data_IF_716522180232
#
_entry.id   IF_716522180232
#
_cell.length_a   1.000
_cell.length_b   1.000
_cell.length_c   1.000
_cell.angle_alpha   90.00
_cell.angle_beta   90.00
_cell.angle_gamma   90.00
#
_symmetry.space_group_name_H-M   'P 1'
#
loop_
_entity.id
_entity.type
_entity.pdbx_description
1 polymer ?
#
# COMPACT_ATOMS: atom_id res chain seq x y z
N UNK A 1 -27.36 -38.76 31.76
CA UNK A 1 -26.53 -37.58 32.55
C UNK A 1 -26.05 -36.48 31.16
N UNK A 2 -26.57 -35.65 30.78
CA UNK A 2 -26.69 -34.15 30.47
C UNK A 2 -25.90 -33.29 31.58
N UNK A 3 -24.37 -33.53 31.49
CA UNK A 3 -23.89 -32.85 32.62
C UNK A 3 -23.79 -31.15 32.11
N UNK A 4 -23.98 -30.22 32.75
CA UNK A 4 -23.80 -28.79 32.08
C UNK A 4 -22.43 -28.77 31.41
N UNK A 5 -21.80 -28.98 32.30
CA UNK A 5 -20.04 -28.99 31.71
C UNK A 5 -19.63 -29.66 30.18
N UNK A 6 -20.83 -30.62 29.37
CA UNK A 6 -20.85 -30.73 28.38
C UNK A 6 -21.62 -30.38 27.44
N UNK A 7 -22.85 -29.95 28.04
CA UNK A 7 -23.55 -28.79 26.77
C UNK A 7 -22.21 -27.57 26.72
N UNK A 8 -21.58 -26.83 27.82
CA UNK A 8 -20.36 -25.75 27.68
C UNK A 8 -19.23 -26.34 26.70
N UNK A 9 -18.77 -27.71 26.97
CA UNK A 9 -17.70 -27.84 25.68
C UNK A 9 -18.37 -27.84 24.22
N UNK A 10 -19.88 -28.82 23.84
CA UNK A 10 -20.20 -28.22 22.84
C UNK A 10 -20.64 -26.81 22.28
N UNK A 11 -21.02 -25.95 23.25
CA UNK A 11 -20.81 -24.62 22.21
C UNK A 11 -19.25 -24.40 21.86
N UNK A 12 -18.45 -24.67 23.00
CA UNK A 12 -17.06 -23.95 23.04
C UNK A 12 -16.09 -24.68 22.01
N UNK A 13 -16.79 -25.71 21.40
CA UNK A 13 -16.41 -26.63 20.17
C UNK A 13 -16.79 -25.60 19.34
N UNK A 14 -18.26 -25.88 18.63
CA UNK A 14 -18.81 -25.31 17.87
C UNK A 14 -18.43 -23.75 17.68
N UNK A 15 -18.09 -23.08 18.28
CA UNK A 15 -17.03 -21.62 18.43
C UNK A 15 -16.41 -21.71 18.07
N UNK A 16 -14.89 -22.79 18.67
CA UNK A 16 -13.37 -22.83 17.91
C UNK A 16 -13.78 -23.04 16.51
N UNK A 17 -14.77 -24.19 16.00
CA UNK A 17 -14.91 -24.80 14.85
C UNK A 17 -15.33 -23.20 13.59
N UNK A 18 -16.51 -22.96 14.24
CA UNK A 18 -16.84 -21.47 13.32
C UNK A 18 -15.75 -20.51 13.07
N UNK A 19 -14.58 -20.52 14.26
CA UNK A 19 -14.03 -19.18 14.21
C UNK A 19 -12.95 -20.12 13.59
N UNK A 20 -12.44 -21.40 13.34
CA UNK A 20 -11.39 -21.79 12.65
C UNK A 20 -11.57 -21.63 10.87
N UNK A 21 -13.18 -21.78 10.76
CA UNK A 21 -13.54 -21.77 9.02
C UNK A 21 -13.37 -20.11 9.13
N UNK A 22 -14.15 -19.07 9.80
CA UNK A 22 -13.97 -17.79 9.03
C UNK A 22 -12.17 -17.45 9.03
N UNK A 23 -11.33 -18.09 9.93
CA UNK A 23 -9.70 -17.44 9.76
C UNK A 23 -9.57 -18.02 8.30
N UNK A 24 -9.62 -19.44 8.49
CA UNK A 24 -9.34 -20.33 7.14
C UNK A 24 -10.19 -19.41 5.74
N UNK A 25 -10.92 -19.26 5.77
CA UNK A 25 -11.78 -18.22 4.57
C UNK A 25 -11.33 -17.13 4.07
N UNK A 26 -10.86 -16.36 5.66
CA UNK A 26 -10.08 -15.09 5.25
C UNK A 26 -8.50 -14.77 4.83
N UNK A 27 -7.98 -15.94 5.06
CA UNK A 27 -6.52 -16.46 4.51
C UNK A 27 -7.04 -17.01 3.41
N UNK A 28 -7.76 -17.56 2.86
CA UNK A 28 -7.71 -17.84 1.32
C UNK A 28 -8.22 -16.60 0.58
N UNK A 29 -9.50 -15.63 1.03
CA UNK A 29 -9.36 -14.54 0.31
C UNK A 29 -8.36 -13.79 -0.03
N UNK A 30 -7.33 -13.76 1.03
CA UNK A 30 -6.46 -12.84 0.83
C UNK A 30 -4.76 -13.39 -0.13
N UNK A 31 -4.85 -14.46 0.16
CA UNK A 31 -4.13 -15.55 -1.18
C UNK A 31 -4.81 -15.13 -2.42
N UNK A 32 -5.87 -15.29 -2.86
CA UNK A 32 -6.45 -15.28 -3.92
C UNK A 32 -6.54 -13.71 -4.45
N UNK A 33 -6.04 -12.89 -3.57
CA UNK A 33 -6.57 -11.68 -3.97
C UNK A 33 -4.79 -10.80 -4.43
N UNK A 34 -4.83 -11.35 -5.29
CA UNK A 34 -3.80 -10.63 -6.01
C UNK A 34 -3.86 -9.20 -6.68
N UNK A 35 -3.58 -7.93 -6.52
CA UNK A 35 -3.60 -6.29 -6.58
C UNK A 35 -3.38 -6.37 -7.95
N UNK A 36 -4.16 -6.44 -9.19
CA UNK A 36 -3.67 -5.27 -10.42
C UNK A 36 -3.76 -4.09 -9.98
N UNK A 37 -2.81 -3.38 -10.36
CA UNK A 37 -2.40 -2.07 -10.11
C UNK A 37 -2.29 -1.26 -11.27
N UNK A 38 -3.16 -0.48 -11.92
CA UNK A 38 -2.66 0.13 -12.97
C UNK A 38 -2.01 1.41 -13.29
N UNK A 39 -1.09 1.93 -12.80
CA UNK A 39 -0.25 3.23 -12.47
C UNK A 39 0.26 3.91 -13.57
N UNK A 40 -0.64 5.08 -13.92
CA UNK A 40 0.09 6.15 -14.77
C UNK A 40 0.70 7.44 -14.29
N UNK A 41 2.24 7.71 -14.96
CA UNK A 41 2.97 8.74 -14.13
C UNK A 41 2.98 9.68 -15.89
N UNK A 42 2.75 10.92 -15.54
CA UNK A 42 2.89 11.99 -16.93
C UNK A 42 3.59 12.96 -16.21
N UNK A 43 4.67 13.27 -16.22
CA UNK A 43 5.82 14.53 -16.06
C UNK A 43 4.92 15.80 -17.03
N UNK A 44 4.03 16.70 -16.43
CA UNK A 44 3.13 17.30 -17.12
C UNK A 44 4.08 18.77 -17.40
N UNK A 45 5.28 19.06 -16.62
CA UNK A 45 6.06 20.21 -16.45
C UNK A 45 7.05 20.62 -15.61
N UNK A 46 8.14 20.90 -16.46
CA UNK A 46 9.50 21.09 -15.56
C UNK A 46 9.38 22.46 -15.42
N UNK A 47 8.95 23.15 -14.42
CA UNK A 47 9.12 24.62 -14.45
C UNK A 47 10.10 25.74 -13.97
N UNK A 48 11.35 24.71 -13.18
CA UNK A 48 12.39 25.40 -13.47
C UNK A 48 13.73 24.70 -12.63
N UNK A 49 14.66 24.85 -13.30
CA UNK A 49 15.72 24.67 -12.96
C UNK A 49 16.35 25.84 -12.71
N UNK A 50 17.29 25.78 -11.41
CA UNK A 50 17.93 26.91 -11.07
C UNK A 50 18.82 26.56 -10.06
N UNK A 51 19.94 26.96 -10.49
CA UNK A 51 20.99 26.82 -9.44
C UNK A 51 20.99 28.32 -8.82
N UNK A 52 21.22 27.77 -7.26
CA UNK A 52 21.05 29.00 -6.30
C UNK A 52 22.27 29.05 -6.27
N UNK A 53 21.99 30.52 -6.07
CA UNK A 53 23.56 31.60 -6.07
C UNK A 53 24.22 30.82 -4.42
N UNK A 54 23.91 30.59 -3.56
CA UNK A 54 24.38 29.23 -2.39
C UNK A 54 24.82 28.03 -2.45
N UNK A 55 24.97 27.37 -3.82
CA UNK A 55 25.65 26.53 -4.59
C UNK A 55 24.30 25.40 -4.62
N UNK A 56 23.56 25.30 -4.35
CA UNK A 56 22.16 24.15 -4.18
C UNK A 56 21.16 24.27 -5.76
N UNK A 57 21.45 23.18 -6.06
CA UNK A 57 20.64 23.24 -7.36
C UNK A 57 19.05 23.11 -7.12
N UNK A 58 18.15 23.55 -7.35
CA UNK A 58 16.99 23.73 -6.95
C UNK A 58 15.99 23.18 -8.28
N UNK A 59 15.58 22.26 -7.98
CA UNK A 59 14.26 21.58 -9.38
C UNK A 59 12.83 21.94 -9.25
N UNK A 60 12.00 22.58 -9.14
CA UNK A 60 11.01 22.52 -9.52
C UNK A 60 10.22 21.78 -10.46
N UNK A 61 9.71 20.38 -10.20
CA UNK A 61 8.75 19.48 -11.29
C UNK A 61 7.07 19.43 -10.55
N UNK A 62 6.38 19.29 -11.87
CA UNK A 62 5.55 18.93 -11.97
C UNK A 62 5.20 17.73 -12.52
N UNK A 63 4.19 16.82 -11.74
CA UNK A 63 4.21 15.76 -12.36
C UNK A 63 2.80 15.25 -11.83
N UNK A 64 1.82 14.56 -12.89
CA UNK A 64 0.68 14.29 -12.62
C UNK A 64 0.42 12.14 -12.33
N UNK A 65 0.37 11.93 -11.25
CA UNK A 65 0.06 10.21 -10.75
C UNK A 65 -1.26 10.41 -11.13
N UNK A 66 -1.33 9.43 -11.60
CA UNK A 66 -3.20 8.87 -11.90
C UNK A 66 -2.45 7.54 -11.61
N UNK A 67 -3.22 6.74 -10.05
CA UNK A 67 -3.25 5.55 -10.13
C UNK A 67 -4.41 4.99 -10.01
N UNK A 68 -4.31 4.00 -9.91
CA UNK A 68 -6.48 3.19 -10.19
C UNK A 68 -5.74 2.01 -8.79
N UNK A 69 -6.07 2.14 -7.46
CA UNK A 69 -5.28 1.07 -6.24
C UNK A 69 -6.69 0.58 -6.37
N UNK A 70 -8.42 0.66 -5.94
CA UNK A 70 -9.23 -0.09 -5.78
C UNK A 70 -9.35 -1.90 -5.82
N UNK A 71 -8.13 -2.19 -6.41
CA UNK A 71 -8.14 -3.59 -6.55
C UNK A 71 -7.01 -3.94 -4.73
N UNK A 72 -6.27 -2.64 -4.74
CA UNK A 72 -5.35 -2.88 -3.45
C UNK A 72 -6.35 -2.83 -2.14
N UNK A 73 -7.36 -2.30 -1.93
CA UNK A 73 -7.89 -2.21 -0.89
C UNK A 73 -9.25 -3.26 -0.74
N UNK A 74 -8.80 -4.14 -0.07
CA UNK A 74 -9.19 -5.19 0.70
C UNK A 74 -9.92 -4.93 1.80
N UNK A 75 -11.20 -6.01 2.30
CA UNK A 75 -11.30 -5.67 3.77
C UNK A 75 -10.29 -5.78 4.80
N UNK A 76 -9.02 -6.44 4.15
CA UNK A 76 -8.01 -6.80 5.60
C UNK A 76 -7.08 -5.37 5.39
N UNK A 77 -7.24 -4.54 4.44
CA UNK A 77 -6.48 -3.27 3.92
C UNK A 77 -6.83 -2.37 4.49
N UNK A 78 -5.54 -2.14 5.81
CA UNK A 78 -6.15 -0.88 6.20
C UNK A 78 -5.51 0.21 6.38
N UNK A 79 -4.23 0.59 5.51
CA UNK A 79 -3.20 1.49 4.91
C UNK A 79 -2.28 0.80 3.58
N UNK A 80 -2.34 1.72 2.65
CA UNK A 80 -1.34 1.53 1.23
C UNK A 80 -0.23 2.73 1.49
N UNK A 81 0.57 2.13 1.50
CA UNK A 81 1.80 3.21 0.56
C UNK A 81 1.96 3.16 -0.37
N UNK A 82 2.40 3.97 -0.74
CA UNK A 82 2.59 4.75 -2.26
C UNK A 82 4.17 5.82 -2.42
N UNK A 83 5.01 4.82 -3.01
CA UNK A 83 6.35 5.14 -3.33
C UNK A 83 6.92 5.66 -4.47
N UNK A 84 7.52 7.01 -4.75
CA UNK A 84 7.80 7.28 -5.84
C UNK A 84 8.74 7.60 -5.74
N UNK A 85 9.51 7.41 -6.59
CA UNK A 85 11.48 7.00 -7.03
C UNK A 85 11.60 8.18 -8.08
N UNK A 86 11.97 9.07 -8.17
CA UNK A 86 12.76 9.73 -9.43
C UNK A 86 14.22 9.52 -9.41
N UNK A 87 14.63 9.11 -10.45
CA UNK A 87 16.22 9.37 -10.46
C UNK A 87 16.64 10.29 -11.79
N UNK A 88 17.80 10.63 -11.30
CA UNK A 88 18.39 11.27 -12.14
C UNK A 88 19.79 11.95 -12.23
N UNK A 89 20.32 11.68 -13.60
CA UNK A 89 21.66 11.91 -13.34
C UNK A 89 22.35 13.02 -13.76
N UNK A 90 23.96 13.12 -12.69
CA UNK A 90 24.46 14.67 -13.22
C UNK A 90 25.44 14.53 -13.44
N UNK A 91 26.88 15.26 -13.76
CA UNK A 91 28.15 15.25 -14.48
C UNK A 91 28.89 14.73 -12.98
N UNK A 92 28.54 15.52 -11.95
CA UNK A 92 29.03 15.25 -10.45
C UNK A 92 28.88 13.83 -9.94
N UNK A 93 27.44 13.14 -10.27
CA UNK A 93 26.89 11.92 -9.34
C UNK A 93 25.90 11.06 -10.44
N UNK A 94 26.28 9.90 -10.51
CA UNK A 94 26.06 8.70 -11.24
C UNK A 94 24.90 8.33 -11.32
N UNK A 95 24.00 8.86 -10.26
CA UNK A 95 22.88 8.43 -9.71
C UNK A 95 22.25 9.14 -8.25
N UNK A 96 21.70 9.97 -8.71
CA UNK A 96 20.56 10.85 -7.26
C UNK A 96 19.10 10.70 -7.40
N UNK A 97 18.47 9.89 -6.38
CA UNK A 97 17.52 9.54 -6.08
C UNK A 97 16.59 10.58 -4.85
N UNK A 98 15.40 10.87 -5.78
CA UNK A 98 14.44 11.52 -4.42
C UNK A 98 13.33 10.69 -4.54
N UNK A 99 12.89 10.53 -3.03
CA UNK A 99 11.89 9.41 -2.74
C UNK A 99 10.82 9.92 -1.92
N UNK A 100 9.42 10.06 -2.54
CA UNK A 100 8.64 10.44 -2.32
C UNK A 100 7.39 9.51 -1.05
N UNK A 101 7.00 9.71 -0.10
CA UNK A 101 6.18 8.90 0.63
C UNK A 101 4.68 8.88 0.38
N UNK A 102 3.48 8.92 0.00
CA UNK A 102 2.17 9.25 0.09
C UNK A 102 1.53 7.81 1.02
N UNK A 103 1.17 8.21 1.84
CA UNK A 103 0.04 7.51 2.96
C UNK A 103 -1.46 7.18 2.49
N UNK A 104 -1.68 6.61 1.60
CA UNK A 104 -3.27 6.26 1.72
C UNK A 104 -4.10 5.28 3.00
N UNK A 105 -5.15 5.36 3.40
CA UNK A 105 -5.74 5.15 4.61
C UNK A 105 -7.14 4.52 3.69
N UNK A 106 -7.31 3.71 3.87
CA UNK A 106 -9.20 3.20 3.84
C UNK A 106 -9.95 3.80 4.93
N UNK A 107 -10.77 4.18 4.28
CA UNK A 107 -11.77 4.93 5.53
C UNK A 107 -13.10 4.37 6.10
#
# INVERSE_FOLDING_TARGET
MHSFGYRLNTIATVACFLLAILCSLASLSDYFNVPSVNSHIEVLKVNRFRKQLSGNDEVSLTFNISMDLQSAFTWNTKQVFVFVAAEYDTVKNCLNQVTVLIPLSSF
#
